data_IF_736562354938
#
_entry.id   IF_736562354938
#
_cell.length_a   1.000
_cell.length_b   1.000
_cell.length_c   1.000
_cell.angle_alpha   90.00
_cell.angle_beta   90.00
_cell.angle_gamma   90.00
#
_symmetry.space_group_name_H-M   'P 1'
#
loop_
_entity.id
_entity.type
_entity.pdbx_description
1 polymer ?
#
# COMPACT_ATOMS: atom_id res chain seq x y z
N UNK A 1 20.74 2.42 22.83
CA UNK A 1 21.01 3.43 21.28
C UNK A 1 20.24 3.97 21.32
N UNK A 2 20.13 5.48 21.12
CA UNK A 2 19.07 6.51 21.31
C UNK A 2 18.88 6.59 19.64
N UNK A 3 17.04 6.40 19.65
CA UNK A 3 16.74 6.36 18.29
C UNK A 3 16.92 7.92 17.46
N UNK A 4 16.97 9.16 18.70
CA UNK A 4 17.40 10.42 18.24
C UNK A 4 18.43 10.57 17.82
N UNK A 5 19.68 9.75 17.13
CA UNK A 5 21.16 9.80 16.96
C UNK A 5 21.05 9.10 15.11
N UNK A 6 19.88 8.51 15.14
CA UNK A 6 19.68 7.48 13.61
C UNK A 6 19.42 8.79 12.69
N UNK A 7 20.48 9.58 11.93
CA UNK A 7 20.02 10.54 10.45
C UNK A 7 19.11 9.64 9.24
N UNK A 8 18.20 8.99 9.54
CA UNK A 8 17.81 8.58 8.19
C UNK A 8 18.20 8.77 6.71
N UNK A 9 18.31 10.46 6.82
CA UNK A 9 18.48 11.03 5.57
C UNK A 9 19.77 10.81 5.29
N UNK A 10 20.26 10.30 5.86
CA UNK A 10 22.65 10.20 5.41
C UNK A 10 22.43 8.65 4.61
N UNK A 11 21.03 7.55 4.87
CA UNK A 11 20.70 6.29 4.52
C UNK A 11 20.98 6.47 2.79
N UNK A 12 21.19 5.87 2.24
CA UNK A 12 20.64 5.84 0.65
C UNK A 12 19.43 5.30 0.64
N UNK A 13 18.77 5.73 -0.62
CA UNK A 13 16.81 5.50 -0.82
C UNK A 13 16.65 4.41 -0.71
N UNK A 14 17.61 3.38 -1.56
CA UNK A 14 17.53 1.97 -1.09
C UNK A 14 17.47 1.40 0.32
N UNK A 15 18.33 1.45 0.93
CA UNK A 15 17.88 1.30 2.51
C UNK A 15 17.03 1.97 3.20
N UNK A 16 16.59 2.96 2.83
CA UNK A 16 15.56 3.71 3.81
C UNK A 16 14.40 2.90 3.17
N UNK A 17 14.35 2.58 1.91
CA UNK A 17 13.13 2.17 1.72
C UNK A 17 13.00 0.43 2.25
N UNK A 18 14.24 -0.25 2.39
CA UNK A 18 14.37 -1.59 2.73
C UNK A 18 13.86 -1.29 4.35
N UNK A 19 14.17 -0.25 5.24
CA UNK A 19 14.35 -0.30 6.20
C UNK A 19 12.66 0.04 6.64
N UNK A 20 11.50 1.08 5.68
CA UNK A 20 10.68 1.01 5.81
C UNK A 20 9.82 0.11 5.84
N UNK A 21 10.36 -1.31 5.24
CA UNK A 21 10.19 -2.31 4.63
C UNK A 21 10.15 -2.98 6.26
N UNK A 22 11.24 -3.23 6.24
CA UNK A 22 11.31 -4.42 7.46
C UNK A 22 10.86 -3.92 8.96
N UNK A 23 10.43 -2.50 9.13
CA UNK A 23 9.73 -2.04 10.46
C UNK A 23 8.18 -2.26 9.94
N UNK A 24 7.46 -2.40 8.61
CA UNK A 24 6.37 -2.97 8.45
C UNK A 24 6.13 -4.05 8.69
N UNK A 25 7.23 -4.87 8.12
CA UNK A 25 7.29 -6.53 8.50
C UNK A 25 6.93 -7.10 9.98
N UNK A 26 8.06 -6.23 10.54
CA UNK A 26 7.95 -6.54 12.31
C UNK A 26 6.57 -5.85 12.99
N UNK A 27 5.88 -4.89 12.61
CA UNK A 27 4.73 -4.62 13.00
C UNK A 27 3.48 -5.50 12.67
N UNK A 28 3.66 -5.83 11.72
CA UNK A 28 2.18 -6.92 11.17
C UNK A 28 3.05 -8.23 11.75
N UNK A 29 4.03 -8.55 12.26
CA UNK A 29 4.51 -10.03 13.01
C UNK A 29 4.31 -9.95 14.19
N UNK A 30 4.40 -8.26 15.10
CA UNK A 30 3.62 -8.07 16.06
C UNK A 30 2.55 -7.87 16.97
N UNK A 31 1.79 -7.22 15.77
CA UNK A 31 0.24 -7.27 15.73
C UNK A 31 -0.58 -7.87 15.71
N UNK A 32 -1.13 -8.42 17.19
CA UNK A 32 -1.87 -9.60 17.49
C UNK A 32 -3.38 -9.57 16.93
N UNK A 33 -3.73 -10.20 16.06
CA UNK A 33 -5.21 -10.49 15.01
C UNK A 33 -4.70 -10.65 13.84
N UNK A 34 -5.17 -12.30 12.95
CA UNK A 34 -5.20 -11.91 11.93
C UNK A 34 -5.95 -11.14 10.70
N UNK A 35 -5.63 -10.16 10.20
CA UNK A 35 -6.60 -9.18 9.34
C UNK A 35 -7.37 -10.46 8.52
N UNK A 36 -8.76 -11.29 8.69
CA UNK A 36 -9.28 -11.71 7.71
C UNK A 36 -10.37 -11.10 6.68
N UNK A 37 -10.20 -11.07 5.54
CA UNK A 37 -11.26 -10.73 4.51
C UNK A 37 -12.66 -11.37 4.98
N UNK A 38 -13.88 -10.88 4.80
CA UNK A 38 -15.31 -11.21 4.87
C UNK A 38 -15.37 -12.10 3.90
N UNK A 39 -16.08 -13.24 4.01
CA UNK A 39 -16.28 -13.86 2.24
C UNK A 39 -17.38 -12.45 1.20
N UNK A 40 -17.73 -11.57 1.95
CA UNK A 40 -18.11 -11.21 1.19
C UNK A 40 -17.13 -9.91 0.24
N UNK A 41 -16.08 -9.51 0.85
CA UNK A 41 -14.98 -8.54 0.33
C UNK A 41 -13.83 -9.52 -0.12
N UNK A 42 -14.01 -10.83 -0.47
CA UNK A 42 -13.00 -11.68 -0.67
C UNK A 42 -13.53 -11.68 -2.73
N UNK A 43 -14.95 -12.34 -2.43
CA UNK A 43 -16.36 -12.52 -3.57
C UNK A 43 -15.88 -11.18 -4.19
N UNK A 44 -16.05 -9.89 -3.93
CA UNK A 44 -15.88 -8.64 -4.63
C UNK A 44 -14.75 -8.55 -5.00
N UNK A 45 -13.51 -8.97 -4.27
CA UNK A 45 -12.32 -8.65 -5.08
C UNK A 45 -12.08 -9.51 -6.02
N UNK A 46 -12.71 -10.98 -6.23
CA UNK A 46 -12.49 -11.68 -7.22
C UNK A 46 -13.09 -11.83 -8.58
N UNK A 47 -14.28 -11.03 -8.11
CA UNK A 47 -15.50 -10.62 -9.22
C UNK A 47 -14.18 -9.44 -9.66
N UNK A 48 -14.02 -8.12 -9.30
CA UNK A 48 -13.50 -7.21 -9.80
C UNK A 48 -12.05 -7.62 -10.70
N UNK A 49 -11.27 -8.67 -9.73
CA UNK A 49 -10.26 -8.88 -10.55
C UNK A 49 -10.54 -9.53 -12.04
N UNK A 50 -11.66 -10.83 -11.80
CA UNK A 50 -11.77 -11.38 -12.87
C UNK A 50 -12.50 -10.13 -14.79
N UNK A 51 -13.35 -9.40 -13.49
CA UNK A 51 -13.79 -8.81 -14.78
C UNK A 51 -12.60 -7.39 -15.40
N UNK A 52 -11.61 -7.04 -14.49
CA UNK A 52 -10.30 -6.61 -15.36
C UNK A 52 -9.18 -7.38 -16.02
N UNK A 53 -9.51 -8.93 -16.35
CA UNK A 53 -8.95 -9.81 -16.60
C UNK A 53 -9.30 -10.01 -18.11
N UNK A 54 -10.96 -9.98 -18.10
CA UNK A 54 -11.61 -9.61 -19.39
C UNK A 54 -11.80 -8.63 -20.10
N UNK A 55 -11.30 -7.64 -19.02
CA UNK A 55 -11.72 -6.51 -19.84
C UNK A 55 -10.59 -5.14 -19.28
N UNK A 56 -9.26 -5.13 -19.47
CA UNK A 56 -8.38 -4.23 -19.24
C UNK A 56 -8.43 -2.92 -19.36
N UNK A 57 -9.25 -2.00 -19.85
CA UNK A 57 -9.46 -1.12 -20.08
C UNK A 57 -10.40 -0.49 -19.34
N UNK A 58 -11.36 -1.25 -19.18
CA UNK A 58 -11.95 -0.87 -17.98
C UNK A 58 -11.65 0.01 -16.66
N UNK A 59 -10.51 -0.31 -16.52
CA UNK A 59 -10.25 0.77 -15.40
C UNK A 59 -9.79 1.56 -15.60
N UNK A 60 -9.86 2.60 -14.58
CA UNK A 60 -9.69 4.09 -14.39
C UNK A 60 -8.06 4.00 -14.33
N UNK A 61 -7.28 5.00 -15.21
CA UNK A 61 -5.87 5.28 -14.60
C UNK A 61 -5.43 6.39 -13.75
N UNK A 62 -4.58 5.56 -13.09
CA UNK A 62 -4.09 6.44 -11.76
C UNK A 62 -4.14 8.05 -11.58
N UNK A 63 -3.71 8.47 -12.91
CA UNK A 63 -3.42 10.04 -13.04
C UNK A 63 -4.92 10.61 -13.35
N UNK A 64 -6.00 10.01 -13.74
CA UNK A 64 -7.12 10.28 -13.65
C UNK A 64 -8.07 10.42 -12.26
N UNK A 65 -7.93 9.27 -11.62
CA UNK A 65 -8.22 8.85 -10.04
C UNK A 65 -7.54 10.13 -9.44
N UNK A 66 -5.94 10.23 -8.94
CA UNK A 66 -5.30 11.17 -8.81
C UNK A 66 -5.94 12.48 -8.89
N UNK A 67 -5.86 13.19 -10.32
CA UNK A 67 -6.45 14.39 -10.73
C UNK A 67 -7.76 14.40 -10.01
N UNK A 68 -8.93 13.48 -9.44
CA UNK A 68 -10.35 13.59 -9.47
C UNK A 68 -10.30 13.83 -7.97
N UNK A 69 -9.21 13.16 -7.03
CA UNK A 69 -9.36 12.91 -5.64
C UNK A 69 -8.07 14.54 -4.95
N UNK A 70 -7.05 15.12 -5.87
CA UNK A 70 -6.68 15.66 -5.46
C UNK A 70 -6.67 17.46 -6.19
N UNK A 71 -7.67 17.48 -7.13
CA UNK A 71 -8.42 18.67 -8.19
C UNK A 71 -8.35 19.90 -6.88
N UNK A 72 -8.60 19.55 -5.55
CA UNK A 72 -9.13 20.66 -4.99
C UNK A 72 -7.80 20.92 -3.69
N UNK A 73 -6.60 20.10 -3.63
CA UNK A 73 -5.32 20.80 -2.52
C UNK A 73 -4.14 21.19 -3.76
N UNK A 74 -4.32 22.40 -4.00
CA UNK A 74 -3.27 23.32 -4.71
C UNK A 74 -3.05 24.49 -3.80
#
# INVERSE_FOLDING_TARGET
MNLADVDFHALPVSERLQLVTDIWDSIAAETPGDFTLSEADDAELRRRLAAHEAEPSSSVPWEQVRTRLFAGRA
#
